data_IF_678363856862
#
_entry.id   IF_678363856862
#
_cell.length_a   1.000
_cell.length_b   1.000
_cell.length_c   1.000
_cell.angle_alpha   90.00
_cell.angle_beta   90.00
_cell.angle_gamma   90.00
#
_symmetry.space_group_name_H-M   'P 1'
#
loop_
_entity.id
_entity.type
_entity.pdbx_description
1 polymer ?
#
# COMPACT_ATOMS: atom_id res chain seq x y z
N UNK A 1 5.24 0.41 -19.22
CA UNK A 1 5.75 -0.66 -18.55
C UNK A 1 6.03 -1.33 -17.53
N UNK A 2 7.62 -1.70 -17.42
CA UNK A 2 8.47 -1.89 -16.42
C UNK A 2 8.81 -0.73 -15.73
N UNK A 3 8.46 0.54 -16.29
CA UNK A 3 8.37 1.80 -15.54
C UNK A 3 7.32 2.24 -14.68
N UNK A 4 6.22 1.40 -15.05
CA UNK A 4 4.87 1.79 -14.34
C UNK A 4 5.02 1.28 -12.65
N UNK A 5 5.87 -0.03 -12.50
CA UNK A 5 6.56 -0.69 -11.62
C UNK A 5 7.04 -0.16 -10.59
N UNK A 6 8.13 0.43 -11.68
CA UNK A 6 9.05 1.34 -11.09
C UNK A 6 8.24 2.82 -10.46
N UNK A 7 7.32 3.58 -10.98
CA UNK A 7 6.97 4.52 -10.69
C UNK A 7 5.91 4.25 -9.57
N UNK A 8 5.01 2.65 -9.52
CA UNK A 8 4.21 2.25 -8.05
C UNK A 8 5.43 2.19 -7.15
N UNK A 9 6.32 1.66 -7.47
CA UNK A 9 7.49 0.86 -6.08
C UNK A 9 7.85 2.59 -5.56
N UNK A 10 8.27 3.54 -6.46
CA UNK A 10 8.98 4.81 -5.86
C UNK A 10 7.68 5.10 -5.28
N UNK A 11 6.57 5.35 -5.56
CA UNK A 11 5.39 6.28 -4.87
C UNK A 11 4.76 5.42 -3.56
N UNK A 12 5.31 4.12 -3.37
CA UNK A 12 5.36 3.29 -1.97
C UNK A 12 6.14 3.68 -1.29
N UNK A 13 7.30 3.44 -1.74
CA UNK A 13 8.56 3.54 -0.84
C UNK A 13 8.67 4.74 0.14
N UNK A 14 8.73 5.31 -1.05
CA UNK A 14 9.22 7.16 -1.04
C UNK A 14 8.30 8.23 -0.41
N UNK A 15 7.17 8.14 -0.95
CA UNK A 15 6.02 9.15 -0.29
C UNK A 15 5.32 8.18 0.42
N UNK A 16 4.65 6.90 0.36
CA UNK A 16 3.51 6.59 1.19
C UNK A 16 4.05 5.90 2.84
N UNK A 17 5.17 5.16 2.85
CA UNK A 17 5.59 4.51 4.10
C UNK A 17 6.06 5.49 4.51
N UNK A 18 6.72 6.69 3.91
CA UNK A 18 7.36 8.09 5.41
C UNK A 18 6.04 8.63 5.34
N UNK A 19 5.15 8.96 4.73
CA UNK A 19 4.03 9.61 5.28
C UNK A 19 3.24 9.04 7.09
N UNK A 20 2.78 7.59 6.00
CA UNK A 20 2.32 6.87 7.30
C UNK A 20 3.13 6.49 8.65
N UNK A 21 4.64 6.19 8.19
CA UNK A 21 5.41 6.36 9.83
C UNK A 21 5.26 7.83 10.35
N UNK A 22 4.99 9.01 9.72
CA UNK A 22 5.07 10.07 11.12
C UNK A 22 3.35 10.01 11.89
N UNK A 23 2.80 9.28 11.25
CA UNK A 23 1.99 9.11 12.20
C UNK A 23 1.58 7.31 12.63
N UNK A 24 2.74 6.95 12.62
CA UNK A 24 3.16 5.64 13.18
C UNK A 24 3.12 4.26 13.05
N UNK A 25 2.57 4.26 11.21
CA UNK A 25 2.08 3.61 10.46
C UNK A 25 2.86 3.05 9.64
N UNK A 26 2.90 1.83 10.01
CA UNK A 26 3.79 1.16 8.99
C UNK A 26 3.42 0.34 7.63
N UNK A 27 4.05 0.75 6.17
CA UNK A 27 3.24 0.01 4.98
C UNK A 27 4.44 -0.46 4.58
N UNK A 28 3.73 -2.35 4.10
CA UNK A 28 4.67 -2.89 3.51
C UNK A 28 3.84 -3.48 2.27
N UNK A 29 5.08 -3.70 1.07
CA UNK A 29 4.46 -4.49 -0.03
C UNK A 29 4.64 -6.20 0.16
N UNK A 30 3.45 -6.63 0.13
CA UNK A 30 3.68 -8.10 -0.21
C UNK A 30 3.49 -8.24 -1.73
N UNK A 31 2.91 -7.73 -2.54
CA UNK A 31 3.09 -8.23 -3.79
C UNK A 31 2.60 -7.29 -4.52
N UNK A 32 4.00 -7.20 -5.64
CA UNK A 32 3.13 -6.33 -6.94
C UNK A 32 3.00 -7.12 -8.25
N UNK A 33 1.83 -6.46 -9.11
CA UNK A 33 2.01 -7.45 -10.19
C UNK A 33 0.86 -6.56 -11.27
N UNK A 34 1.00 -7.38 -12.45
CA UNK A 34 0.53 -6.73 -13.27
C UNK A 34 -1.30 -6.39 -13.10
N UNK A 35 -1.79 -7.53 -12.35
CA UNK A 35 -2.83 -8.00 -12.27
C UNK A 35 -3.80 -7.64 -10.70
N UNK A 36 -2.47 -7.59 -9.86
CA UNK A 36 -2.87 -7.28 -8.91
C UNK A 36 -1.64 -6.98 -7.68
N UNK A 37 -2.19 -6.26 -6.58
CA UNK A 37 -1.46 -5.29 -5.77
C UNK A 37 -1.78 -5.84 -4.45
N UNK A 38 -0.56 -6.64 -3.83
CA UNK A 38 -1.26 -6.25 -2.17
C UNK A 38 -0.07 -6.13 -1.23
N UNK A 39 -1.11 -5.09 -0.10
CA UNK A 39 -0.23 -4.07 0.30
C UNK A 39 -1.26 -4.67 2.12
N UNK A 40 0.34 -4.22 2.88
CA UNK A 40 0.06 -4.58 4.38
C UNK A 40 0.16 -3.59 5.43
N UNK A 41 -0.61 -2.80 6.12
CA UNK A 41 -0.72 -1.73 7.14
C UNK A 41 -0.30 -2.52 8.60
N UNK A 42 0.45 -1.82 9.37
CA UNK A 42 0.73 -2.21 10.36
C UNK A 42 0.76 -0.81 11.61
N UNK A 43 1.74 -1.31 12.51
CA UNK A 43 1.65 0.17 13.36
C UNK A 43 0.64 0.67 14.02
N UNK A 44 0.27 1.90 14.10
CA UNK A 44 -0.74 2.85 14.73
C UNK A 44 -1.87 2.47 13.33
N UNK A 45 -2.06 1.83 12.61
CA UNK A 45 -3.03 1.86 11.46
C UNK A 45 -3.49 0.45 11.48
N UNK A 46 -2.78 -0.81 12.04
CA UNK A 46 -3.09 -2.23 12.29
C UNK A 46 -4.75 -2.24 13.22
N UNK A 47 -5.57 -2.68 12.43
CA UNK A 47 -7.08 -3.09 12.56
C UNK A 47 -7.37 -1.63 12.96
N UNK A 48 -7.12 -0.08 12.16
CA UNK A 48 -7.54 1.07 12.92
C UNK A 48 -8.56 1.16 11.65
N UNK A 49 -10.41 1.68 12.20
CA UNK A 49 -11.16 1.51 11.46
C UNK A 49 -10.89 2.95 10.33
N UNK A 50 -9.96 3.54 10.45
CA UNK A 50 -9.50 4.74 10.01
C UNK A 50 -9.08 4.19 8.20
N UNK A 51 -8.19 2.94 8.59
CA UNK A 51 -7.03 3.04 7.84
C UNK A 51 -8.27 2.65 6.12
N UNK A 52 -9.53 2.17 6.60
CA UNK A 52 -10.69 1.61 5.08
C UNK A 52 -10.45 3.34 4.33
N UNK A 53 -10.41 4.50 5.58
CA UNK A 53 -10.54 5.58 4.38
C UNK A 53 -9.47 6.59 3.96
N UNK A 54 -8.42 6.22 4.65
CA UNK A 54 -6.97 5.87 4.00
C UNK A 54 -6.92 5.66 2.79
N UNK A 55 -6.58 3.93 2.52
CA UNK A 55 -6.87 2.66 1.43
C UNK A 55 -7.65 3.65 0.45
N UNK A 56 -9.00 4.16 1.09
CA UNK A 56 -9.80 4.31 -0.46
C UNK A 56 -9.40 5.66 -1.13
N UNK A 57 -8.52 6.48 -0.21
CA UNK A 57 -8.58 8.11 -0.60
C UNK A 57 -7.16 8.67 -0.54
N UNK A 58 -6.49 7.39 -0.47
CA UNK A 58 -4.76 7.83 -0.60
C UNK A 58 -3.93 6.66 -1.45
N UNK A 59 -4.42 5.03 -0.89
CA UNK A 59 -3.85 4.50 -1.47
C UNK A 59 -3.60 4.14 -3.02
N UNK A 60 -5.68 3.55 -2.74
CA UNK A 60 -6.06 3.17 -3.89
C UNK A 60 -6.07 4.09 -4.99
N UNK A 61 -5.93 5.50 -5.10
CA UNK A 61 -5.91 6.57 -6.14
C UNK A 61 -4.30 6.49 -6.98
N UNK A 62 -3.05 5.99 -5.90
CA UNK A 62 -2.13 5.83 -6.23
C UNK A 62 -1.80 4.93 -6.89
N UNK A 63 -2.66 3.85 -6.22
CA UNK A 63 -1.83 2.21 -7.62
C UNK A 63 -3.08 2.36 -8.50
N UNK A 64 -4.32 3.50 -8.77
CA UNK A 64 -4.36 3.24 -9.72
C UNK A 64 -4.20 3.85 -10.89
N UNK A 65 -3.30 5.19 -10.48
CA UNK A 65 -2.66 6.34 -11.36
C UNK A 65 -1.97 4.98 -12.36
N UNK A 66 -1.06 3.87 -11.62
CA UNK A 66 -0.35 3.34 -12.46
C UNK A 66 -0.36 1.92 -13.04
N UNK A 67 -1.45 1.81 -12.41
CA UNK A 67 -2.03 0.36 -12.23
C UNK A 67 -3.45 0.35 -12.82
N UNK A 68 -4.11 1.30 -13.30
CA UNK A 68 -5.67 1.26 -13.48
C UNK A 68 -6.65 0.20 -13.40
N UNK A 69 -6.49 -1.17 -13.67
CA UNK A 69 -7.19 -2.66 -13.42
C UNK A 69 -6.44 -3.23 -12.43
N UNK A 70 -5.62 -3.10 -11.93
CA UNK A 70 -4.95 -4.11 -10.60
C UNK A 70 -6.14 -4.26 -10.04
N UNK A 71 -6.16 -5.43 -9.02
CA UNK A 71 -7.19 -5.96 -8.18
C UNK A 71 -6.13 -5.21 -6.50
N UNK A 72 -6.81 -4.33 -6.18
CA UNK A 72 -5.87 -3.46 -4.98
C UNK A 72 -6.82 -4.42 -3.54
N UNK A 73 -5.67 -5.24 -2.96
CA UNK A 73 -6.05 -5.52 -1.68
C UNK A 73 -4.90 -5.55 -0.49
N UNK A 74 -5.97 -4.77 -0.05
CA UNK A 74 -4.80 -3.88 1.55
C UNK A 74 -5.43 -5.00 2.54
N UNK A 75 -4.58 -5.43 3.47
CA UNK A 75 -4.81 -6.02 4.87
C UNK A 75 -4.04 -5.22 5.87
N UNK A 76 -4.70 -5.43 7.08
CA UNK A 76 -4.29 -5.09 8.30
C UNK A 76 -3.87 -5.53 9.63
N UNK A 77 -3.00 -5.81 10.20
CA UNK A 77 -2.44 -6.08 11.44
C UNK A 77 -1.63 -6.33 12.35
N UNK A 78 -1.16 -6.70 13.26
CA UNK A 78 0.36 -6.74 13.89
C UNK A 78 1.00 -7.89 13.45
N UNK A 79 0.11 -9.13 12.83
CA UNK A 79 1.27 -9.98 12.08
C UNK A 79 1.84 -9.53 10.91
N UNK A 80 2.86 -9.07 10.89
CA UNK A 80 3.26 -9.14 9.15
C UNK A 80 3.54 -10.50 8.12
N UNK A 81 2.76 -10.34 7.11
CA UNK A 81 2.63 -11.09 6.28
C UNK A 81 4.13 -11.84 6.23
N UNK A 82 4.41 -13.07 5.03
CA UNK A 82 5.80 -13.31 4.92
C UNK A 82 5.62 -12.80 3.19
N UNK A 83 6.62 -12.24 3.38
CA UNK A 83 7.67 -11.88 1.93
C UNK A 83 7.08 -10.22 1.67
N UNK A 84 6.32 -9.47 3.00
CA UNK A 84 6.06 -8.23 2.71
C UNK A 84 7.13 -7.11 2.98
#
# INVERSE_FOLDING_TARGET
MADDFKALRAALSEVLAPLLEVDGGELYVVSLGKKGVSLHLAGSWSGSPAASLAVRRVVEPVVRSTHPKAKLTVSSGWLIPEGA
#
